data_IF_909491831665
#
_entry.id   IF_909491831665
#
_cell.length_a   1.000
_cell.length_b   1.000
_cell.length_c   1.000
_cell.angle_alpha   90.00
_cell.angle_beta   90.00
_cell.angle_gamma   90.00
#
_symmetry.space_group_name_H-M   'P 1'
#
loop_
_entity.id
_entity.type
_entity.pdbx_description
1 polymer ?
#
# COMPACT_ATOMS: atom_id res chain seq x y z
N UNK A 1 24.77 10.87 -13.21
CA UNK A 1 23.26 10.87 -12.97
C UNK A 1 22.42 10.01 -13.89
N UNK A 2 22.60 9.67 -14.91
CA UNK A 2 21.60 8.15 -15.51
C UNK A 2 21.73 7.23 -14.61
N UNK A 3 23.39 7.04 -13.93
CA UNK A 3 23.67 5.48 -13.05
C UNK A 3 22.87 5.02 -11.74
N UNK A 4 22.42 6.13 -11.23
CA UNK A 4 21.74 5.49 -10.27
C UNK A 4 20.11 4.90 -10.21
N UNK A 5 19.53 5.32 -11.45
CA UNK A 5 18.48 4.97 -12.29
C UNK A 5 18.98 3.62 -13.11
N UNK A 6 20.10 3.39 -13.90
CA UNK A 6 20.49 2.63 -14.17
C UNK A 6 20.82 1.73 -13.28
N UNK A 7 21.00 1.66 -11.83
CA UNK A 7 21.01 0.51 -11.13
C UNK A 7 20.07 0.31 -10.72
N UNK A 8 18.52 1.13 -10.14
CA UNK A 8 17.58 0.63 -10.31
C UNK A 8 17.02 -0.18 -11.32
N UNK A 9 17.53 0.25 -12.27
CA UNK A 9 17.10 -0.79 -13.67
C UNK A 9 17.65 -1.40 -14.45
N UNK A 10 19.07 -1.32 -14.07
CA UNK A 10 20.09 -3.05 -14.70
C UNK A 10 19.86 -3.81 -13.45
N UNK A 11 19.41 -3.75 -12.31
CA UNK A 11 18.95 -4.87 -11.28
C UNK A 11 17.57 -5.54 -12.86
N UNK A 12 16.71 -4.79 -13.41
CA UNK A 12 16.07 -5.39 -13.88
C UNK A 12 16.10 -5.35 -15.42
N UNK A 13 17.63 -5.30 -15.91
CA UNK A 13 17.66 -6.14 -17.44
C UNK A 13 19.32 -6.19 -17.34
N UNK A 14 19.67 -7.51 -16.83
CA UNK A 14 21.00 -8.23 -17.67
C UNK A 14 20.31 -9.45 -18.62
N UNK A 15 20.76 -9.67 -20.06
CA UNK A 15 21.38 -10.83 -21.03
C UNK A 15 23.04 -10.91 -20.46
N UNK A 16 22.68 -12.47 -20.14
CA UNK A 16 23.65 -13.10 -19.74
C UNK A 16 25.38 -12.63 -21.08
N UNK A 17 26.04 -12.41 -20.10
CA UNK A 17 27.49 -12.32 -20.74
C UNK A 17 28.25 -12.79 -19.27
N UNK A 18 28.49 -13.83 -19.15
CA UNK A 18 30.14 -13.56 -18.59
C UNK A 18 31.25 -14.29 -19.32
N UNK A 19 32.11 -13.70 -19.65
CA UNK A 19 33.33 -14.39 -20.57
C UNK A 19 33.80 -15.90 -19.23
N UNK A 20 33.62 -16.92 -20.20
CA UNK A 20 34.32 -17.79 -20.03
C UNK A 20 35.44 -18.30 -18.57
N UNK A 21 35.49 -19.30 -18.44
CA UNK A 21 36.36 -20.44 -17.45
C UNK A 21 35.65 -21.58 -17.44
N UNK A 22 36.94 -22.83 -18.40
CA UNK A 22 36.53 -24.06 -18.52
C UNK A 22 36.47 -24.75 -17.37
N UNK A 23 35.46 -26.34 -17.56
CA UNK A 23 35.10 -27.24 -16.59
C UNK A 23 35.91 -28.19 -15.97
N UNK A 24 35.88 -29.31 -15.15
CA UNK A 24 35.86 -30.21 -15.26
C UNK A 24 34.95 -31.20 -14.93
N UNK A 25 34.04 -32.21 -15.00
CA UNK A 25 33.81 -33.62 -14.90
C UNK A 25 33.04 -33.77 -13.63
N UNK A 26 32.24 -34.51 -13.44
CA UNK A 26 30.98 -35.71 -14.28
C UNK A 26 30.05 -35.53 -13.39
N UNK A 27 29.35 -36.05 -13.56
CA UNK A 27 27.37 -36.43 -13.24
C UNK A 27 26.89 -37.12 -12.29
N UNK A 28 26.03 -36.80 -11.67
CA UNK A 28 24.40 -37.26 -11.12
C UNK A 28 23.76 -37.14 -11.11
N UNK A 29 22.79 -37.69 -11.72
CA UNK A 29 21.23 -37.48 -12.03
C UNK A 29 20.60 -37.71 -11.53
N UNK A 30 20.14 -37.08 -11.10
CA UNK A 30 18.22 -36.89 -10.55
C UNK A 30 17.24 -36.63 -10.79
N UNK A 31 16.29 -36.64 -11.87
CA UNK A 31 15.07 -36.43 -12.12
C UNK A 31 13.75 -36.40 -11.17
N UNK A 32 13.18 -34.64 -11.62
CA UNK A 32 11.87 -34.67 -11.02
C UNK A 32 11.39 -34.32 -11.81
N UNK A 33 10.03 -34.89 -12.44
CA UNK A 33 9.46 -34.42 -13.57
C UNK A 33 8.34 -33.20 -13.62
N UNK A 34 8.12 -32.23 -14.42
CA UNK A 34 7.15 -30.86 -14.08
C UNK A 34 5.69 -31.71 -14.76
N UNK A 35 4.62 -30.86 -13.93
CA UNK A 35 3.27 -31.00 -14.32
C UNK A 35 3.01 -29.55 -14.15
N UNK A 36 3.01 -28.93 -14.76
CA UNK A 36 2.19 -27.52 -15.53
C UNK A 36 0.70 -27.68 -15.29
N UNK A 37 -0.05 -26.95 -14.08
CA UNK A 37 -1.55 -27.16 -15.04
C UNK A 37 -1.94 -25.04 -14.71
N UNK A 38 -2.19 -24.31 -16.06
CA UNK A 38 -2.51 -23.08 -15.73
C UNK A 38 -4.76 -23.19 -15.23
N UNK A 39 -4.62 -22.10 -14.78
CA UNK A 39 -6.13 -21.89 -14.34
C UNK A 39 -6.53 -20.46 -15.19
N UNK A 40 -7.52 -21.00 -16.04
CA UNK A 40 -8.60 -19.88 -16.61
C UNK A 40 -9.65 -19.66 -16.11
N UNK A 41 -10.01 -18.51 -15.84
CA UNK A 41 -11.33 -18.01 -14.90
C UNK A 41 -12.62 -18.00 -15.69
N UNK A 42 -13.77 -18.49 -15.05
CA UNK A 42 -15.39 -17.87 -14.79
C UNK A 42 -15.79 -18.93 -14.75
N UNK A 43 -17.10 -18.98 -13.30
CA UNK A 43 -18.16 -19.22 -14.16
C UNK A 43 -19.32 -18.40 -12.76
N UNK A 44 -19.87 -18.15 -13.48
CA UNK A 44 -21.42 -17.21 -12.21
C UNK A 44 -22.61 -18.11 -12.18
N UNK A 45 -23.37 -18.62 -11.27
CA UNK A 45 -24.07 -19.06 -10.78
C UNK A 45 -25.00 -18.50 -9.42
N UNK A 46 -25.57 -17.35 -9.15
CA UNK A 46 -27.17 -17.57 -8.93
C UNK A 46 -27.38 -18.54 -7.25
N UNK A 47 -27.52 -17.81 -6.45
CA UNK A 47 -28.14 -18.50 -5.50
C UNK A 47 -29.78 -18.36 -5.25
N UNK A 48 -30.58 -19.14 -4.71
CA UNK A 48 -32.26 -19.05 -4.63
C UNK A 48 -32.35 -18.41 -2.84
N UNK A 49 -33.27 -17.36 -2.75
CA UNK A 49 -33.42 -16.80 -1.38
C UNK A 49 -34.03 -18.13 -0.51
N UNK A 50 -33.51 -17.57 0.70
CA UNK A 50 -34.18 -18.01 2.31
C UNK A 50 -35.90 -17.56 2.63
N UNK A 51 -36.74 -18.21 2.96
CA UNK A 51 -37.79 -17.70 3.30
C UNK A 51 -38.14 -16.92 4.57
N UNK A 52 -39.34 -16.34 4.30
CA UNK A 52 -40.54 -15.81 4.84
C UNK A 52 -40.76 -15.91 6.47
N UNK A 53 -40.50 -15.40 7.09
CA UNK A 53 -41.76 -15.43 8.30
C UNK A 53 -42.25 -13.94 8.76
N UNK A 54 -44.14 -14.52 9.48
CA UNK A 54 -44.85 -13.43 8.98
C UNK A 54 -45.23 -13.40 10.44
N UNK A 55 -45.56 -11.90 10.67
CA UNK A 55 -46.34 -11.32 11.45
C UNK A 55 -46.20 -11.33 13.11
N UNK A 56 -46.53 -10.14 13.97
CA UNK A 56 -47.65 -9.94 14.81
C UNK A 56 -47.35 -8.36 14.77
N UNK A 57 -48.25 -7.66 14.70
CA UNK A 57 -49.28 -6.60 14.99
C UNK A 57 -48.36 -5.39 15.90
N UNK A 58 -48.73 -4.34 15.43
CA UNK A 58 -48.35 -2.97 16.30
C UNK A 58 -50.25 -2.62 16.76
N UNK A 59 -50.50 -1.82 17.52
CA UNK A 59 -51.35 -0.67 17.85
C UNK A 59 -51.09 0.56 17.97
N UNK A 60 -51.60 1.68 17.52
CA UNK A 60 -52.02 2.56 18.15
C UNK A 60 -51.24 4.26 18.09
N UNK A 61 -51.44 4.98 17.60
CA UNK A 61 -51.59 6.52 17.99
C UNK A 61 -51.75 7.05 19.23
N UNK A 62 -51.17 8.09 19.76
CA UNK A 62 -51.82 9.87 20.28
C UNK A 62 -51.17 10.33 20.04
N UNK A 63 -52.39 11.10 19.61
CA UNK A 63 -52.37 13.26 18.85
C UNK A 63 -52.29 13.85 19.96
N UNK A 64 -51.63 14.93 20.46
CA UNK A 64 -51.72 16.02 21.09
C UNK A 64 -51.33 17.55 20.43
N UNK A 65 -52.54 18.83 20.38
CA UNK A 65 -52.02 19.58 19.68
C UNK A 65 -51.51 20.76 20.13
N UNK A 66 -51.31 21.95 18.95
CA UNK A 66 -51.25 23.16 18.88
C UNK A 66 -50.48 23.96 19.72
N UNK A 67 -49.84 24.59 19.37
CA UNK A 67 -49.88 26.19 18.82
C UNK A 67 -49.96 27.16 19.52
N UNK A 68 -49.13 28.61 19.76
CA UNK A 68 -48.34 28.92 18.92
C UNK A 68 -47.56 30.34 19.34
N UNK A 69 -46.21 30.93 19.24
CA UNK A 69 -45.56 32.02 19.33
C UNK A 69 -45.00 32.70 18.16
N UNK A 70 -45.06 33.88 17.72
CA UNK A 70 -44.89 34.55 16.62
C UNK A 70 -43.80 35.87 17.47
N UNK A 71 -42.64 36.24 16.56
CA UNK A 71 -42.10 37.62 16.58
C UNK A 71 -40.68 37.36 15.78
N UNK A 72 -40.27 37.66 15.18
CA UNK A 72 -40.52 39.33 14.25
C UNK A 72 -39.40 38.95 12.86
N UNK A 73 -40.28 39.65 11.89
CA UNK A 73 -39.31 39.92 10.56
C UNK A 73 -38.44 41.07 10.73
N UNK A 74 -37.42 40.65 10.38
CA UNK A 74 -35.88 42.00 9.79
C UNK A 74 -35.47 41.70 8.35
N UNK A 75 -35.45 42.83 7.13
CA UNK A 75 -35.65 42.96 5.63
C UNK A 75 -33.89 42.33 5.29
N UNK A 76 -34.45 41.21 4.29
CA UNK A 76 -33.16 41.14 3.86
C UNK A 76 -33.21 42.10 2.67
N UNK A 77 -31.72 42.78 2.88
CA UNK A 77 -30.67 43.76 1.97
C UNK A 77 -29.51 43.30 2.19
N UNK A 78 -28.78 42.44 1.12
CA UNK A 78 -27.47 42.80 0.58
C UNK A 78 -27.00 41.03 0.45
N UNK A 79 -27.51 41.05 -0.69
CA UNK A 79 -27.14 39.14 -1.76
C UNK A 79 -26.86 40.02 -2.81
N UNK A 80 -25.68 40.65 -4.09
CA UNK A 80 -25.14 40.52 -4.95
C UNK A 80 -23.99 41.33 -4.51
N UNK A 81 -22.85 40.37 -5.06
CA UNK A 81 -21.57 40.64 -5.39
C UNK A 81 -20.50 39.69 -5.63
N UNK A 82 -20.20 38.44 -5.05
CA UNK A 82 -19.72 36.99 -4.68
C UNK A 82 -19.50 36.29 -5.88
N UNK A 83 -21.06 36.07 -6.34
CA UNK A 83 -21.41 35.20 -7.14
C UNK A 83 -21.23 35.26 -8.62
N UNK A 84 -20.89 36.52 -8.88
CA UNK A 84 -20.93 36.90 -10.52
C UNK A 84 -19.41 37.33 -11.12
N UNK A 85 -18.52 36.26 -10.85
CA UNK A 85 -16.93 35.96 -11.38
C UNK A 85 -16.77 34.61 -11.82
N UNK A 86 -17.48 33.54 -12.30
CA UNK A 86 -17.21 32.12 -12.74
C UNK A 86 -18.20 32.27 -13.73
N UNK A 87 -17.72 33.03 -14.44
CA UNK A 87 -18.21 32.39 -15.83
C UNK A 87 -16.68 32.39 -16.78
N UNK A 88 -16.19 31.92 -17.82
CA UNK A 88 -15.45 32.00 -19.02
C UNK A 88 -13.91 31.50 -18.30
N UNK A 89 -13.72 30.43 -17.86
CA UNK A 89 -12.60 29.08 -17.75
C UNK A 89 -13.18 28.12 -18.81
N UNK A 90 -12.03 27.63 -20.00
CA UNK A 90 -12.19 26.78 -20.71
C UNK A 90 -12.60 25.17 -20.02
N UNK A 91 -13.16 24.79 -20.53
CA UNK A 91 -13.62 23.24 -19.19
C UNK A 91 -12.08 22.13 -19.21
N UNK A 92 -11.77 22.99 -18.88
CA UNK A 92 -10.52 22.77 -17.49
C UNK A 92 -11.16 21.00 -17.20
N UNK A 93 -10.51 19.76 -16.76
CA UNK A 93 -10.89 19.04 -16.59
C UNK A 93 -10.73 19.07 -14.98
N UNK A 94 -11.92 18.95 -14.25
CA UNK A 94 -12.12 19.74 -12.79
C UNK A 94 -11.07 18.54 -12.10
N UNK A 95 -10.00 19.26 -11.72
CA UNK A 95 -8.77 18.29 -11.13
C UNK A 95 -9.43 17.76 -9.99
N UNK A 96 -9.14 16.56 -9.80
CA UNK A 96 -9.54 15.94 -8.42
C UNK A 96 -9.18 15.96 -7.69
N UNK A 97 -9.80 16.01 -6.09
CA UNK A 97 -9.20 16.59 -4.73
C UNK A 97 -8.02 15.38 -4.75
N UNK A 98 -7.89 14.16 -5.23
CA UNK A 98 -7.27 13.17 -5.06
C UNK A 98 -6.59 12.74 -6.38
N UNK A 99 -5.07 12.08 -6.04
CA UNK A 99 -4.40 11.20 -7.73
C UNK A 99 -5.71 10.27 -8.26
N UNK A 100 -5.95 9.13 -7.68
CA UNK A 100 -6.91 8.67 -7.84
C UNK A 100 -8.12 7.82 -7.35
N UNK A 101 -9.66 8.75 -8.00
CA UNK A 101 -10.38 9.17 -7.49
C UNK A 101 -11.24 8.07 -7.21
N UNK A 102 -11.17 7.19 -8.33
CA UNK A 102 -12.07 5.73 -8.58
C UNK A 102 -11.03 4.95 -7.15
N UNK A 103 -9.93 5.10 -6.46
CA UNK A 103 -9.24 4.46 -5.59
C UNK A 103 -8.33 2.78 -6.72
N UNK A 104 -8.52 3.44 -8.00
CA UNK A 104 -7.35 2.33 -8.88
C UNK A 104 -6.72 3.13 -9.43
N UNK A 105 -5.52 2.75 -9.91
CA UNK A 105 -4.28 2.95 -10.37
C UNK A 105 -4.46 3.58 -12.09
N UNK A 106 -4.85 4.89 -12.31
CA UNK A 106 -4.86 5.46 -13.79
C UNK A 106 -3.84 6.58 -13.64
N UNK A 107 -2.67 6.45 -14.81
CA UNK A 107 -1.73 7.19 -14.73
C UNK A 107 -2.50 9.04 -15.41
N UNK A 108 -3.74 8.29 -16.43
CA UNK A 108 -4.57 9.79 -17.22
C UNK A 108 -4.75 10.52 -15.63
N UNK A 109 -5.28 10.03 -14.99
CA UNK A 109 -6.05 10.58 -13.68
C UNK A 109 -4.34 11.34 -12.45
N UNK A 110 -3.62 10.74 -12.74
CA UNK A 110 -2.70 11.47 -12.06
C UNK A 110 -2.15 12.82 -12.77
N UNK A 111 -1.66 11.82 -14.50
CA UNK A 111 -1.82 13.42 -15.09
C UNK A 111 -2.22 14.42 -14.75
N UNK A 112 -3.73 14.60 -15.02
CA UNK A 112 -4.60 15.69 -14.91
C UNK A 112 -4.95 15.96 -13.08
N UNK A 113 -4.25 15.53 -12.36
CA UNK A 113 -4.28 15.56 -10.77
C UNK A 113 -2.85 16.79 -10.65
N UNK A 114 -1.84 16.46 -11.14
CA UNK A 114 -0.66 16.70 -11.03
C UNK A 114 -0.50 18.31 -12.34
N UNK A 115 -0.85 18.36 -13.24
CA UNK A 115 -1.18 19.65 -14.50
C UNK A 115 -1.72 20.31 -13.52
N UNK A 116 -2.89 20.17 -12.29
CA UNK A 116 -2.87 21.52 -11.15
C UNK A 116 -2.55 21.70 -10.33
N UNK A 117 -1.27 21.16 -10.09
CA UNK A 117 -0.29 21.33 -9.21
C UNK A 117 1.11 20.87 -8.86
N UNK A 118 1.98 21.95 -10.07
CA UNK A 118 3.03 22.43 -11.40
C UNK A 118 4.47 21.96 -10.14
N UNK A 119 4.43 21.98 -9.13
CA UNK A 119 5.14 22.23 -8.17
C UNK A 119 5.43 21.09 -7.62
N UNK A 120 4.52 20.05 -7.51
CA UNK A 120 5.30 18.73 -6.29
C UNK A 120 5.58 17.42 -7.53
N UNK A 121 5.67 17.49 -8.61
CA UNK A 121 6.68 16.84 -9.28
C UNK A 121 8.14 17.22 -9.30
N UNK A 122 8.54 18.30 -9.86
CA UNK A 122 9.86 18.86 -9.79
C UNK A 122 10.27 19.36 -8.16
N UNK A 123 9.29 19.56 -7.21
CA UNK A 123 9.88 19.59 -6.01
C UNK A 123 10.49 17.49 -5.33
N UNK A 124 9.62 16.84 -5.98
CA UNK A 124 10.05 15.16 -5.56
C UNK A 124 10.83 14.86 -6.31
N UNK A 125 11.15 15.11 -7.36
CA UNK A 125 12.25 14.77 -8.57
C UNK A 125 13.52 15.45 -7.89
N UNK A 126 13.46 16.67 -7.62
CA UNK A 126 14.61 17.04 -6.72
C UNK A 126 14.79 16.23 -5.39
N UNK A 127 13.67 15.76 -5.04
CA UNK A 127 13.87 15.06 -3.28
C UNK A 127 14.96 13.91 -3.52
N UNK A 128 13.99 12.96 -5.26
CA UNK A 128 14.62 11.75 -5.56
C UNK A 128 15.98 11.80 -5.83
N UNK A 129 16.13 12.66 -7.07
CA UNK A 129 17.51 13.43 -7.57
C UNK A 129 18.89 13.69 -6.20
N UNK A 130 18.51 14.30 -5.77
CA UNK A 130 19.47 14.99 -4.34
C UNK A 130 19.78 13.32 -2.98
N UNK A 131 18.50 12.97 -3.13
CA UNK A 131 18.59 11.86 -1.89
C UNK A 131 19.56 10.27 -2.58
N UNK A 132 19.38 10.50 -4.01
CA UNK A 132 20.05 9.18 -4.81
C UNK A 132 21.63 9.51 -5.04
N UNK A 133 21.69 10.89 -4.63
CA UNK A 133 23.04 11.04 -5.33
C UNK A 133 24.33 10.78 -4.87
N UNK A 134 24.53 10.69 -3.29
CA UNK A 134 25.12 10.14 -2.48
C UNK A 134 25.77 8.39 -3.21
N UNK A 135 25.04 7.61 -3.28
CA UNK A 135 24.58 6.65 -3.64
C UNK A 135 25.35 6.29 -4.96
N UNK A 136 24.75 7.22 -5.85
CA UNK A 136 25.12 7.12 -7.61
C UNK A 136 26.88 7.43 -7.79
N UNK A 137 27.03 8.54 -6.76
CA UNK A 137 28.21 8.80 -6.67
C UNK A 137 29.90 7.64 -6.24
N UNK A 138 29.10 7.27 -5.39
CA UNK A 138 29.69 5.69 -4.22
C UNK A 138 29.59 4.55 -5.33
N UNK A 139 28.56 4.09 -5.64
CA UNK A 139 28.89 3.10 -7.60
C UNK A 139 29.15 3.46 -8.30
N UNK A 140 29.37 4.60 -8.74
CA UNK A 140 30.40 5.62 -9.94
C UNK A 140 31.98 5.15 -9.76
N UNK A 141 32.36 5.21 -8.55
CA UNK A 141 33.27 5.41 -7.88
C UNK A 141 34.18 4.03 -7.51
N UNK A 142 33.28 3.10 -6.50
CA UNK A 142 33.78 1.77 -6.44
C UNK A 142 33.09 0.61 -6.74
N UNK A 143 31.99 0.80 -8.29
CA UNK A 143 31.69 -0.03 -8.51
C UNK A 143 30.25 -0.85 -8.17
N UNK A 144 29.73 -1.75 -8.54
CA UNK A 144 28.28 -2.44 -7.88
C UNK A 144 29.02 -3.57 -7.51
N UNK A 145 28.94 -3.80 -6.11
CA UNK A 145 28.71 -5.00 -5.00
C UNK A 145 29.60 -4.81 -4.16
N UNK A 146 29.43 -5.58 -2.66
CA UNK A 146 29.91 -5.14 -1.41
C UNK A 146 28.68 -4.58 -0.84
N UNK A 147 28.86 -5.21 0.64
CA UNK A 147 27.83 -4.53 1.98
C UNK A 147 27.31 -3.54 2.02
N UNK A 148 28.74 -2.44 2.10
CA UNK A 148 28.59 -1.26 2.37
C UNK A 148 27.79 -0.57 1.18
N UNK A 149 27.80 -1.19 -0.15
CA UNK A 149 27.01 -0.57 -0.82
C UNK A 149 25.61 -1.16 -1.15
N UNK A 150 24.92 -2.05 -0.35
CA UNK A 150 23.75 -3.20 -0.35
C UNK A 150 22.91 -2.00 1.00
N UNK A 151 23.80 -1.83 2.05
CA UNK A 151 23.74 -1.20 2.97
C UNK A 151 22.86 0.51 2.73
N UNK A 152 23.90 0.79 1.76
CA UNK A 152 23.80 2.19 0.89
C UNK A 152 22.04 2.34 0.24
N UNK A 153 22.01 1.38 -0.92
CA UNK A 153 20.88 0.88 -1.61
C UNK A 153 19.75 0.99 -0.31
N UNK A 154 19.85 0.14 0.29
CA UNK A 154 18.44 0.05 1.56
C UNK A 154 18.58 1.35 2.14
N UNK A 155 19.30 1.67 2.87
CA UNK A 155 19.19 3.57 3.53
C UNK A 155 18.62 4.11 2.65
N UNK A 156 18.96 4.04 1.16
CA UNK A 156 18.28 5.18 -0.23
C UNK A 156 16.67 4.84 -0.26
N UNK A 157 16.99 3.72 -0.36
CA UNK A 157 15.16 3.39 -0.30
C UNK A 157 14.54 3.59 0.21
N UNK A 158 14.64 3.54 1.74
CA UNK A 158 13.93 3.83 2.65
C UNK A 158 14.17 4.94 3.20
N UNK A 159 14.51 6.21 2.60
CA UNK A 159 14.60 7.49 2.73
C UNK A 159 13.73 8.15 1.96
N UNK A 160 13.71 7.66 0.73
CA UNK A 160 12.92 8.02 -0.45
C UNK A 160 11.65 8.03 -0.20
N UNK A 161 11.28 6.62 0.85
CA UNK A 161 9.86 6.44 1.48
C UNK A 161 9.09 5.25 0.43
N UNK A 162 7.69 5.04 1.00
CA UNK A 162 6.77 3.90 0.91
C UNK A 162 7.08 3.30 -0.74
N UNK A 163 6.98 4.03 -1.97
CA UNK A 163 7.44 3.46 -2.94
C UNK A 163 8.52 3.12 -3.67
N UNK A 164 10.01 3.40 -2.80
CA UNK A 164 11.12 2.82 -3.06
C UNK A 164 11.17 1.84 -2.64
N UNK A 165 11.09 2.10 -1.22
CA UNK A 165 10.99 0.77 0.22
C UNK A 165 9.83 -0.59 -0.90
N UNK A 166 8.56 -0.30 -1.42
CA UNK A 166 8.14 -1.59 -2.03
C UNK A 166 9.11 -2.10 -3.35
N UNK A 167 9.16 -1.19 -4.05
CA UNK A 167 10.44 -1.49 -4.93
C UNK A 167 11.49 -2.46 -4.23
N UNK A 168 12.04 -1.99 -3.72
CA UNK A 168 12.95 -2.87 -2.72
C UNK A 168 12.52 -4.35 -2.32
N UNK A 169 11.55 -4.14 -1.57
CA UNK A 169 10.95 -5.26 -1.83
C UNK A 169 10.27 -6.17 -2.56
N UNK A 170 10.40 -6.01 -3.45
CA UNK A 170 9.55 -7.01 -5.05
C UNK A 170 11.01 -7.16 -5.71
N UNK A 171 11.90 -6.22 -5.60
CA UNK A 171 13.77 -6.81 -6.11
C UNK A 171 14.24 -7.90 -5.10
N UNK A 172 13.99 -8.18 -3.46
CA UNK A 172 14.50 -8.35 -2.37
C UNK A 172 13.61 -10.26 -2.68
N UNK A 173 12.93 -10.52 -3.52
CA UNK A 173 12.86 -12.14 -3.81
C UNK A 173 13.01 -12.29 -5.07
N UNK A 174 13.58 -11.56 -6.14
CA UNK A 174 14.50 -11.46 -7.17
C UNK A 174 15.87 -11.70 -6.90
N UNK A 175 16.21 -13.08 -6.76
CA UNK A 175 17.65 -13.01 -6.07
C UNK A 175 18.40 -13.45 -8.13
N UNK A 176 17.81 -13.72 -8.53
CA UNK A 176 18.52 -13.46 -10.30
C UNK A 176 18.92 -12.44 -10.77
N UNK A 177 18.57 -11.22 -10.13
CA UNK A 177 18.34 -9.61 -10.49
C UNK A 177 19.48 -9.06 -9.77
N UNK A 178 19.70 -9.86 -8.19
CA UNK A 178 20.74 -8.40 -7.62
C UNK A 178 22.01 -9.80 -7.09
N UNK A 179 23.24 -9.19 -6.46
CA UNK A 179 24.05 -9.86 -6.00
C UNK A 179 23.76 -9.89 -4.58
N UNK A 180 23.54 -11.74 -4.16
CA UNK A 180 23.44 -11.65 -2.76
C UNK A 180 23.71 -11.19 -1.37
N UNK A 181 24.60 -10.34 -1.56
CA UNK A 181 24.34 -9.20 -0.57
C UNK A 181 23.56 -7.72 -0.60
N UNK A 182 23.19 -7.35 -1.86
CA UNK A 182 22.05 -6.50 -2.40
C UNK A 182 20.47 -7.23 -1.54
N UNK A 183 20.14 -8.54 -2.34
CA UNK A 183 19.20 -9.21 -1.93
C UNK A 183 18.99 -9.54 -0.25
N UNK A 184 19.71 -9.98 0.46
CA UNK A 184 19.90 -9.52 2.00
C UNK A 184 19.60 -8.48 2.88
N UNK A 185 20.50 -7.26 2.11
CA UNK A 185 20.21 -5.84 2.30
C UNK A 185 18.82 -5.68 2.30
N UNK A 186 18.24 -5.71 0.87
CA UNK A 186 16.79 -5.35 0.80
C UNK A 186 15.62 -5.99 1.34
N UNK A 187 15.56 -7.47 2.05
CA UNK A 187 15.19 -8.32 2.55
C UNK A 187 14.85 -7.64 3.84
N UNK A 188 16.03 -6.79 4.26
CA UNK A 188 15.40 -6.20 5.91
C UNK A 188 14.58 -4.70 5.44
N UNK A 189 14.66 -4.78 4.65
CA UNK A 189 13.42 -3.18 3.99
C UNK A 189 12.21 -4.05 4.51
N UNK A 190 11.62 -5.51 4.77
CA UNK A 190 10.57 -5.56 5.74
C UNK A 190 9.99 -5.40 7.01
N UNK A 191 11.38 -5.06 7.55
CA UNK A 191 11.45 -4.83 8.86
C UNK A 191 11.80 -3.06 9.42
N UNK A 192 10.47 -2.40 9.81
CA UNK A 192 10.75 -1.04 10.93
C UNK A 192 11.43 -0.07 10.18
N UNK A 193 10.24 0.41 8.93
CA UNK A 193 10.39 1.95 8.73
C UNK A 193 9.92 3.17 9.80
N UNK A 194 10.84 4.22 10.40
CA UNK A 194 10.24 4.91 10.90
C UNK A 194 9.19 5.21 11.13
N UNK A 195 8.33 5.66 12.32
CA UNK A 195 7.21 6.24 12.83
C UNK A 195 6.83 7.09 12.75
N UNK A 196 5.53 7.78 12.22
CA UNK A 196 5.34 9.01 12.06
C UNK A 196 4.39 9.26 13.31
N UNK A 197 4.12 10.93 14.07
CA UNK A 197 3.65 10.94 14.80
C UNK A 197 2.46 10.27 15.56
N UNK A 198 2.13 9.79 16.75
CA UNK A 198 1.13 9.04 17.24
C UNK A 198 -0.42 10.31 17.55
N UNK A 199 -0.05 11.39 17.29
CA UNK A 199 -1.35 12.11 17.50
C UNK A 199 -2.06 12.35 16.13
N UNK A 200 -1.05 12.72 15.19
CA UNK A 200 -1.47 12.44 13.46
C UNK A 200 -2.03 11.56 13.23
N UNK A 201 -1.80 10.20 13.66
CA UNK A 201 -1.89 8.76 13.79
C UNK A 201 -3.72 8.67 14.21
N UNK A 202 -3.58 9.00 15.04
CA UNK A 202 -4.83 9.13 16.53
C UNK A 202 -5.97 10.23 15.23
N UNK A 203 -5.51 11.13 14.84
CA UNK A 203 -6.44 12.03 13.63
C UNK A 203 -6.79 11.09 12.73
N UNK A 204 -5.99 10.53 12.07
CA UNK A 204 -6.51 9.56 11.00
C UNK A 204 -7.31 8.76 11.50
N UNK A 205 -7.12 8.06 12.52
CA UNK A 205 -8.38 6.75 12.76
C UNK A 205 -9.48 7.67 13.20
N UNK A 206 -9.62 8.70 13.77
CA UNK A 206 -10.91 9.58 14.54
C UNK A 206 -11.46 9.77 13.05
N UNK A 207 -10.70 10.68 12.00
CA UNK A 207 -11.40 10.84 11.04
C UNK A 207 -12.04 10.02 9.60
N UNK A 208 -11.13 8.79 9.84
CA UNK A 208 -11.59 7.75 8.97
C UNK A 208 -12.85 6.72 9.39
N UNK A 209 -12.63 6.74 10.84
CA UNK A 209 -13.79 6.00 11.25
C UNK A 209 -15.18 6.57 11.38
N UNK A 210 -14.75 7.85 11.35
CA UNK A 210 -16.32 8.98 11.16
C UNK A 210 -15.81 9.35 12.93
N UNK A 211 -15.44 9.29 14.00
CA UNK A 211 -15.51 9.12 15.38
C UNK A 211 -15.53 10.94 15.75
N UNK A 212 -15.95 11.60 16.94
CA UNK A 212 -15.75 12.55 17.50
C UNK A 212 -14.05 12.19 18.63
N UNK A 213 -13.77 12.64 19.19
CA UNK A 213 -12.25 12.85 20.14
C UNK A 213 -12.65 11.90 21.46
N UNK A 214 -14.26 12.15 21.97
CA UNK A 214 -14.79 11.43 23.25
C UNK A 214 -15.19 10.03 22.11
N UNK A 215 -15.86 9.70 21.20
CA UNK A 215 -16.17 8.68 20.23
C UNK A 215 -14.62 7.55 20.22
N UNK A 216 -13.91 8.43 20.10
CA UNK A 216 -12.61 7.78 19.93
C UNK A 216 -12.14 6.83 21.01
N UNK A 217 -11.96 8.07 21.76
CA UNK A 217 -11.71 7.21 23.83
C UNK A 217 -12.58 6.32 24.42
N UNK A 218 -14.15 6.39 23.58
CA UNK A 218 -15.03 5.69 23.54
C UNK A 218 -14.69 4.38 23.49
N UNK A 219 -14.58 4.22 22.02
CA UNK A 219 -14.16 2.84 21.85
C UNK A 219 -13.14 1.91 21.97
N UNK A 220 -11.53 3.00 21.84
CA UNK A 220 -10.28 2.75 22.59
C UNK A 220 -9.91 3.17 23.62
N UNK A 221 -10.64 2.50 24.76
CA UNK A 221 -10.35 3.47 25.95
C UNK A 221 -8.58 3.48 26.09
N UNK A 222 -8.09 1.91 25.54
CA UNK A 222 -6.04 2.19 25.60
C UNK A 222 -5.63 2.19 24.72
N UNK A 223 -4.72 2.64 23.66
CA UNK A 223 -4.24 2.69 22.82
C UNK A 223 -2.88 3.14 23.27
N UNK A 224 -1.76 2.03 22.49
CA UNK A 224 -0.62 2.68 23.22
C UNK A 224 0.26 3.78 22.56
N UNK A 225 0.93 4.47 23.61
CA UNK A 225 1.41 6.16 23.07
C UNK A 225 2.18 6.07 22.01
N UNK A 226 3.18 4.90 21.18
CA UNK A 226 4.34 4.40 20.52
C UNK A 226 3.57 3.52 19.25
N UNK A 227 4.03 3.44 18.85
CA UNK A 227 3.41 2.34 17.55
C UNK A 227 4.25 1.01 18.25
N UNK A 228 3.28 -0.11 17.59
CA UNK A 228 4.38 -1.42 18.41
C UNK A 228 4.83 -1.64 17.40
N UNK A 229 4.72 -1.39 15.53
CA UNK A 229 5.38 -1.71 14.59
C UNK A 229 5.44 -0.90 13.84
N UNK A 230 6.13 -0.76 13.18
CA UNK A 230 5.81 0.38 11.29
C UNK A 230 6.01 -0.16 10.39
N UNK A 231 5.19 0.29 9.19
CA UNK A 231 5.76 -0.59 7.94
C UNK A 231 5.84 0.29 7.21
N UNK A 232 5.85 0.11 5.52
CA UNK A 232 5.98 0.79 4.22
C UNK A 232 4.51 1.71 4.30
N UNK A 233 3.49 1.18 4.43
CA UNK A 233 2.31 1.87 4.20
C UNK A 233 1.33 2.25 5.87
N UNK A 234 2.25 2.24 6.39
CA UNK A 234 1.41 2.80 7.95
C UNK A 234 1.97 2.14 9.14
N UNK A 235 1.74 2.33 10.25
CA UNK A 235 2.06 2.21 11.82
C UNK A 235 1.43 1.24 12.77
N UNK A 236 1.23 0.00 13.46
CA UNK A 236 0.35 -0.72 14.19
C UNK A 236 0.59 -0.17 15.43
N UNK A 237 -0.78 0.34 16.31
CA UNK A 237 -0.54 -0.02 17.70
C UNK A 237 -1.41 -1.04 18.74
N UNK A 238 -0.91 -1.28 19.61
CA UNK A 238 -1.67 -2.21 20.35
C UNK A 238 -3.04 -1.33 20.75
N UNK A 239 -4.13 -1.50 21.53
CA UNK A 239 -5.21 -1.17 21.74
C UNK A 239 -5.89 -1.87 22.92
N UNK A 240 -7.51 -1.48 23.12
CA UNK A 240 -8.62 -2.21 23.91
C UNK A 240 -9.53 -1.98 23.32
N UNK A 241 -10.56 -2.53 23.18
CA UNK A 241 -11.87 -2.20 22.91
C UNK A 241 -12.67 -2.23 24.29
N UNK A 242 -14.07 -1.02 24.71
CA UNK A 242 -14.28 -1.29 25.80
C UNK A 242 -14.52 -2.33 27.00
N UNK A 243 -15.34 -3.93 26.06
CA UNK A 243 -15.43 -4.94 26.81
C UNK A 243 -13.97 -5.51 26.91
N UNK A 244 -12.52 -5.28 26.71
CA UNK A 244 -11.42 -5.83 26.90
C UNK A 244 -10.63 -5.98 25.92
N UNK A 245 -11.57 -6.61 24.56
CA UNK A 245 -10.58 -7.05 23.79
C UNK A 245 -9.81 -6.65 22.94
N UNK A 246 -8.58 -7.55 23.28
CA UNK A 246 -7.13 -6.69 22.42
C UNK A 246 -7.38 -6.21 20.77
N UNK A 247 -6.76 -4.98 20.36
CA UNK A 247 -7.17 -4.86 19.20
C UNK A 247 -5.40 -4.61 18.72
N UNK A 248 -5.00 -4.63 17.09
CA UNK A 248 -3.98 -4.37 16.81
C UNK A 248 -4.32 -3.47 15.77
N UNK A 249 -4.32 -2.09 15.79
CA UNK A 249 -4.50 -0.84 15.12
C UNK A 249 -4.19 -0.66 13.97
N UNK A 250 -3.97 -0.96 12.79
CA UNK A 250 -2.98 -0.33 11.55
C UNK A 250 -3.39 0.98 10.98
N UNK A 251 -2.91 1.54 11.11
CA UNK A 251 -3.32 3.23 11.01
C UNK A 251 -2.26 3.65 9.51
N UNK A 252 -2.88 4.19 8.36
CA UNK A 252 -1.93 4.71 7.45
C UNK A 252 -1.52 5.54 7.48
N UNK A 253 -0.08 6.24 6.79
CA UNK A 253 0.81 7.31 6.77
C UNK A 253 -0.39 8.46 5.78
N UNK A 254 -0.90 9.37 6.24
CA UNK A 254 -1.05 10.67 5.78
C UNK A 254 -0.58 11.21 4.30
N UNK A 255 -1.66 11.47 3.78
CA UNK A 255 -0.56 11.73 2.23
C UNK A 255 -0.13 10.86 1.03
N UNK A 256 -0.26 9.42 1.70
CA UNK A 256 0.04 8.14 0.86
C UNK A 256 0.28 8.13 -0.44
N UNK A 257 -0.69 8.14 -0.89
CA UNK A 257 -1.89 8.23 -2.34
C UNK A 257 -0.77 9.40 -3.22
N UNK A 258 -0.54 10.51 -2.95
CA UNK A 258 0.04 11.63 -3.65
C UNK A 258 1.39 11.17 -3.77
N UNK A 259 2.10 10.64 -2.42
CA UNK A 259 3.50 10.65 -3.16
C UNK A 259 3.52 9.66 -3.89
N UNK A 260 2.97 7.73 -3.38
CA UNK A 260 2.73 7.10 -4.68
C UNK A 260 2.62 7.34 -5.95
N UNK A 261 1.55 8.80 -6.54
CA UNK A 261 1.00 8.85 -7.35
C UNK A 261 2.29 9.79 -8.09
N UNK A 262 2.81 10.50 -7.45
CA UNK A 262 4.36 11.38 -7.50
C UNK A 262 5.32 10.45 -8.13
N UNK A 263 5.38 9.83 -7.16
CA UNK A 263 6.64 8.22 -7.50
C UNK A 263 6.37 7.50 -9.08
N UNK A 264 5.57 7.10 -9.03
CA UNK A 264 5.18 6.70 -10.27
C UNK A 264 5.01 7.36 -11.59
N UNK A 265 4.14 8.42 -11.17
CA UNK A 265 4.75 9.24 -12.60
C UNK A 265 6.09 9.54 -12.63
N UNK A 266 6.62 10.09 -12.42
CA UNK A 266 8.30 10.42 -12.25
C UNK A 266 8.79 9.13 -12.91
N UNK A 267 8.79 7.99 -12.23
CA UNK A 267 9.17 6.63 -12.42
C UNK A 267 8.74 6.57 -14.09
N UNK A 268 7.86 6.77 -14.56
CA UNK A 268 6.75 6.75 -16.03
C UNK A 268 7.30 7.44 -16.99
N UNK A 269 7.80 8.83 -16.50
CA UNK A 269 8.57 9.61 -17.18
C UNK A 269 10.02 9.31 -17.80
N UNK A 270 10.51 8.27 -17.11
CA UNK A 270 11.89 8.59 -17.42
C UNK A 270 11.99 7.37 -18.81
N UNK A 271 11.06 6.55 -19.38
CA UNK A 271 11.08 5.17 -20.30
C UNK A 271 11.48 6.26 -21.78
N UNK A 272 11.40 7.41 -21.68
CA UNK A 272 12.29 7.94 -23.00
C UNK A 272 13.41 8.14 -22.75
N UNK A 273 14.70 8.10 -21.44
CA UNK A 273 15.58 8.14 -21.32
C UNK A 273 16.24 7.22 -21.09
N UNK A 274 15.48 5.96 -20.86
CA UNK A 274 16.14 4.57 -20.58
C UNK A 274 15.77 3.86 -21.56
N UNK A 275 15.52 4.33 -22.86
CA UNK A 275 15.24 3.61 -23.85
C UNK A 275 16.57 3.68 -25.04
N UNK A 276 17.19 4.96 -24.59
CA UNK A 276 18.27 5.81 -25.20
C UNK A 276 19.88 4.51 -24.82
N UNK A 277 19.44 4.07 -23.78
CA UNK A 277 20.48 2.91 -23.33
C UNK A 277 20.27 1.56 -24.22
N UNK A 278 21.38 1.05 -24.83
CA UNK A 278 21.29 -0.57 -25.35
C UNK A 278 20.57 -1.31 -24.64
N UNK A 279 21.37 -1.47 -23.17
CA UNK A 279 21.04 -2.53 -22.44
C UNK A 279 19.11 -2.27 -21.71
N UNK A 280 18.62 -1.30 -22.32
CA UNK A 280 16.89 -1.29 -22.60
C UNK A 280 16.65 -0.73 -23.68
N UNK A 281 17.09 -1.38 -24.94
CA UNK A 281 16.51 -1.41 -26.25
C UNK A 281 15.64 -2.78 -26.65
N UNK A 282 14.67 -2.67 -26.80
CA UNK A 282 13.55 -3.92 -26.73
C UNK A 282 13.22 -3.82 -25.89
N UNK A 283 13.27 -3.57 -24.56
CA UNK A 283 12.39 -3.64 -23.45
C UNK A 283 11.09 -2.98 -23.40
N UNK A 284 10.35 -3.74 -24.10
CA UNK A 284 8.70 -2.73 -24.07
C UNK A 284 8.04 -2.80 -22.72
N UNK A 285 8.75 -2.94 -21.44
CA UNK A 285 8.14 -3.76 -20.34
C UNK A 285 8.19 -2.89 -19.57
N UNK A 286 9.21 -1.16 -19.98
CA UNK A 286 9.79 -1.04 -18.18
C UNK A 286 8.19 0.31 -18.30
N UNK A 287 7.80 0.69 -18.73
CA UNK A 287 5.88 1.40 -18.26
C UNK A 287 5.35 0.06 -18.32
N UNK A 288 5.34 -1.07 -18.59
CA UNK A 288 4.61 -1.91 -18.10
C UNK A 288 4.78 -2.07 -16.55
N UNK A 289 5.92 -2.73 -16.24
CA UNK A 289 6.44 -2.94 -14.99
C UNK A 289 5.89 -1.83 -14.11
N UNK A 290 6.60 -0.72 -14.41
CA UNK A 290 5.99 0.77 -13.18
C UNK A 290 4.21 0.27 -13.25
N UNK A 291 3.54 0.76 -14.35
CA UNK A 291 1.99 0.35 -14.60
C UNK A 291 1.30 -1.25 -13.24
N UNK A 292 2.33 -2.24 -13.51
CA UNK A 292 2.46 -3.70 -12.95
C UNK A 292 2.24 -2.77 -10.96
N UNK A 293 3.10 -2.22 -10.55
CA UNK A 293 3.25 -1.61 -9.76
C UNK A 293 2.36 -0.55 -9.41
N UNK A 294 1.98 -0.34 -10.17
CA UNK A 294 1.43 1.30 -9.95
C UNK A 294 0.17 0.43 -9.44
N UNK A 295 -0.87 -0.09 -9.88
CA UNK A 295 -1.78 -1.40 -9.51
C UNK A 295 -1.88 -2.02 -8.42
N UNK A 296 -0.87 -2.76 -7.68
CA UNK A 296 -0.84 -3.13 -6.34
C UNK A 296 -0.30 -1.90 -5.63
N UNK A 297 0.39 -1.13 -5.80
CA UNK A 297 0.52 0.03 -4.53
C UNK A 297 -0.57 0.71 -4.26
N UNK A 298 -1.40 1.17 -5.05
CA UNK A 298 -3.02 1.80 -5.14
C UNK A 298 -4.23 0.76 -4.51
N UNK A 299 -3.84 -0.32 -4.97
CA UNK A 299 -5.00 -1.32 -4.64
C UNK A 299 -4.68 -1.36 -2.93
N UNK A 300 -3.34 -1.65 -2.27
CA UNK A 300 -3.09 -1.32 -0.94
C UNK A 300 -3.50 -0.26 -0.76
N UNK A 301 -3.78 0.46 -0.73
CA UNK A 301 -4.68 2.20 0.16
C UNK A 301 -5.89 2.22 0.50
N UNK A 302 -6.50 0.65 -0.25
CA UNK A 302 -8.03 0.72 0.51
C UNK A 302 -7.71 -0.81 1.82
N UNK A 303 -7.52 0.01 2.81
CA UNK A 303 -7.77 -1.56 3.73
C UNK A 303 -8.84 -1.73 4.21
N UNK A 304 -9.97 -1.57 3.41
CA UNK A 304 -11.40 -2.53 3.29
C UNK A 304 -11.26 -3.62 2.25
N UNK A 305 -10.16 -3.40 1.43
CA UNK A 305 -9.62 -4.75 0.65
C UNK A 305 -8.98 -5.45 1.24
N UNK A 306 -8.00 -4.98 2.02
CA UNK A 306 -7.08 -5.97 2.57
C UNK A 306 -8.03 -6.96 3.97
N UNK A 307 -9.11 -6.25 4.72
CA UNK A 307 -10.13 -6.44 5.80
C UNK A 307 -11.10 -8.10 4.81
N UNK A 308 -11.26 -7.45 3.63
CA UNK A 308 -11.97 -8.90 2.85
C UNK A 308 -11.67 -9.85 2.57
N UNK A 309 -10.00 -9.46 2.07
CA UNK A 309 -8.93 -10.70 2.12
C UNK A 309 -8.65 -11.31 2.85
N UNK A 310 -8.43 -10.32 4.19
CA UNK A 310 -8.28 -11.77 5.21
C UNK A 310 -9.32 -12.43 5.58
N UNK A 311 -10.75 -12.14 5.43
CA UNK A 311 -12.01 -12.70 5.38
C UNK A 311 -12.20 -14.08 4.44
N UNK A 312 -11.56 -13.73 3.13
CA UNK A 312 -11.87 -14.98 2.44
C UNK A 312 -10.42 -15.78 2.34
N UNK A 313 -9.53 -15.43 2.97
CA UNK A 313 -8.52 -16.35 3.35
C UNK A 313 -8.75 -17.33 4.75
N UNK A 314 -9.62 -16.92 5.25
CA UNK A 314 -10.01 -17.77 6.52
C UNK A 314 -11.11 -18.81 6.21
N UNK A 315 -11.83 -18.07 5.24
CA UNK A 315 -12.81 -19.54 4.63
C UNK A 315 -12.41 -20.20 3.94
N UNK A 316 -11.03 -19.77 3.10
CA UNK A 316 -10.68 -20.49 2.19
C UNK A 316 -9.63 -21.63 2.27
N UNK A 317 -8.98 -21.43 4.38
CA UNK A 317 -8.36 -21.97 5.00
C UNK A 317 -9.24 -23.46 6.08
N UNK A 318 -10.35 -22.71 6.41
CA UNK A 318 -11.74 -23.54 6.46
C UNK A 318 -11.86 -25.16 5.26
N UNK A 319 -11.95 -24.29 4.38
CA UNK A 319 -12.30 -25.20 3.59
C UNK A 319 -11.79 -26.03 2.93
N UNK A 320 -10.35 -25.94 3.53
CA UNK A 320 -8.82 -26.87 2.93
C UNK A 320 -8.71 -27.79 4.18
N UNK A 321 -9.53 -27.57 5.39
CA UNK A 321 -9.19 -27.94 6.95
C UNK A 321 -7.65 -27.97 7.57
N UNK A 322 -7.75 -26.45 7.23
CA UNK A 322 -6.21 -25.89 7.91
C UNK A 322 -6.56 -24.93 9.04
N UNK A 323 -7.15 -24.62 9.31
CA UNK A 323 -8.48 -23.67 10.56
C UNK A 323 -7.35 -23.77 11.57
N UNK A 324 -7.21 -25.40 11.96
CA UNK A 324 -6.55 -25.33 13.13
C UNK A 324 -4.75 -25.15 13.54
N UNK A 325 -4.69 -24.60 11.69
CA UNK A 325 -2.78 -24.55 11.64
C UNK A 325 -2.68 -23.36 11.35
N UNK A 326 -3.37 -22.31 10.31
CA UNK A 326 -3.16 -21.50 9.71
C UNK A 326 -4.28 -20.83 9.80
N UNK A 327 -4.21 -18.70 10.11
CA UNK A 327 -5.34 -18.26 10.39
C UNK A 327 -4.84 -16.96 10.24
N UNK A 328 -5.71 -16.00 10.02
CA UNK A 328 -5.97 -14.58 10.01
C UNK A 328 -6.33 -13.96 11.31
N UNK A 329 -5.84 -12.98 11.75
CA UNK A 329 -6.37 -12.02 12.57
C UNK A 329 -8.09 -11.90 12.14
N UNK A 330 -8.87 -12.11 13.45
CA UNK A 330 -10.06 -11.27 12.64
C UNK A 330 -10.38 -9.85 12.58
N UNK A 331 -11.21 -9.64 11.49
CA UNK A 331 -10.75 -7.84 11.39
C UNK A 331 -12.53 -7.37 11.88
N UNK A 332 -12.32 -6.07 12.47
CA UNK A 332 -13.58 -6.11 13.12
C UNK A 332 -13.91 -4.37 12.51
N UNK A 333 -14.99 -4.67 11.81
CA UNK A 333 -15.62 -3.82 10.38
C UNK A 333 -16.09 -2.55 10.64
N UNK A 334 -16.69 -2.48 12.04
CA UNK A 334 -16.89 -1.11 12.57
C UNK A 334 -16.01 -0.24 13.33
N UNK A 335 -15.09 -0.67 13.81
CA UNK A 335 -13.56 -0.32 13.85
C UNK A 335 -12.37 0.20 12.47
N UNK A 336 -13.36 0.12 11.16
CA UNK A 336 -11.90 -0.40 9.99
C UNK A 336 -12.67 0.69 9.10
N UNK A 337 -12.18 1.19 7.90
CA UNK A 337 -12.63 2.09 6.99
C UNK A 337 -11.29 1.79 6.09
N UNK A 338 -11.13 2.62 5.45
CA UNK A 338 -10.35 3.12 3.86
C UNK A 338 -8.52 2.85 4.61
N UNK A 339 -8.05 3.84 5.59
CA UNK A 339 -7.11 3.90 5.73
C UNK A 339 -6.74 3.50 7.18
N UNK A 340 -7.75 2.81 7.50
CA UNK A 340 -7.69 2.26 9.30
C UNK A 340 -7.90 0.45 9.47
N UNK A 341 -7.78 -0.59 9.39
CA UNK A 341 -7.39 -1.69 10.25
C UNK A 341 -7.63 -2.03 11.81
N UNK A 342 -8.57 -2.23 11.95
CA UNK A 342 -8.69 -2.93 13.59
C UNK A 342 -8.74 -4.36 13.15
N UNK A 343 -7.80 -5.07 13.91
CA UNK A 343 -7.84 -7.17 14.00
C UNK A 343 -7.66 -7.35 15.00
N UNK A 344 -8.30 -8.47 15.53
CA UNK A 344 -7.62 -9.29 16.87
C UNK A 344 -5.82 -8.87 17.10
N UNK A 345 -5.96 -8.89 18.09
CA UNK A 345 -4.51 -8.83 18.56
C UNK A 345 -4.30 -10.25 18.93
N UNK A 346 -2.56 -10.42 18.10
CA UNK A 346 -2.31 -12.35 17.90
C UNK A 346 -0.88 -11.83 19.34
N UNK A 347 -0.67 -12.33 19.55
CA UNK A 347 0.53 -13.18 20.15
C UNK A 347 0.98 -14.34 19.37
N UNK A 348 2.27 -14.21 19.39
CA UNK A 348 3.37 -15.17 18.46
C UNK A 348 4.36 -14.71 18.64
N UNK A 349 5.60 -15.60 18.08
CA UNK A 349 7.20 -15.91 17.65
C UNK A 349 7.08 -15.61 16.06
N UNK A 350 7.95 -14.54 15.68
CA UNK A 350 7.51 -14.06 14.34
C UNK A 350 8.23 -15.14 13.23
N UNK A 351 7.97 -15.76 12.46
CA UNK A 351 8.64 -16.54 11.67
C UNK A 351 9.92 -16.65 11.64
N UNK A 352 10.42 -15.71 10.68
CA UNK A 352 12.32 -15.36 11.22
C UNK A 352 13.09 -16.07 12.83
N UNK A 353 12.17 -16.07 13.36
CA UNK A 353 12.68 -16.38 14.63
C UNK A 353 11.98 -17.54 15.48
N UNK A 354 11.60 -18.21 14.64
CA UNK A 354 11.03 -19.50 15.28
C UNK A 354 12.11 -20.43 15.02
N UNK A 355 11.68 -21.79 15.77
CA UNK A 355 12.73 -22.73 16.06
C UNK A 355 12.31 -23.85 14.64
N UNK A 356 13.59 -24.01 13.88
CA UNK A 356 12.98 -25.26 12.89
C UNK A 356 11.94 -25.80 12.93
N UNK A 357 11.70 -26.61 14.30
CA UNK A 357 10.63 -27.90 14.57
C UNK A 357 9.12 -26.88 15.22
N UNK A 358 8.88 -25.85 15.05
CA UNK A 358 7.98 -24.76 15.37
C UNK A 358 7.42 -24.27 14.05
N UNK A 359 8.24 -24.44 13.05
CA UNK A 359 7.42 -24.37 11.67
C UNK A 359 7.26 -25.35 11.31
N UNK A 360 5.86 -26.00 11.50
CA UNK A 360 5.36 -27.43 11.07
C UNK A 360 5.48 -27.35 9.71
N UNK A 361 5.45 -28.29 9.55
CA UNK A 361 6.03 -28.91 7.83
C UNK A 361 4.31 -28.90 7.55
N UNK A 362 4.55 -27.52 7.26
CA UNK A 362 3.05 -26.89 6.23
C UNK A 362 3.40 -27.45 4.91
N UNK A 363 4.29 -27.75 4.11
CA UNK A 363 4.96 -27.95 3.00
C UNK A 363 4.90 -29.66 3.02
N UNK A 364 4.75 -30.47 3.57
CA UNK A 364 4.74 -31.84 3.02
C UNK A 364 4.03 -33.03 2.24
#
# INVERSE_FOLDING_TARGET
>A
MAWALLLLCAAMAVPLVSPFASPPSTPSTVLFPARAYSIHPSFTALYPHPPSSSSSQTPRAHRVSQLPHRAALLPRRRLDQSIRRRATTPLALRAHDTPYPAGVYNPSTADSYFASRPLVIPQRALEILTTSLPLALDLWRSGVGGESQAEALKATLSRLGPTFVKVGQALSVRSDLLPPEHVAALQELQQAVEPFDSEVAMEVVRADIGLTPQGLRSMFPSVSPEPVASASLGQVYKGSFANGTQVALKVQRPGLEEVIAADLWILRALEPVLSRFPLFQGVGTYTAVVDAWGKGFVDELDYRKEASNSQRFLESMVERGLDGAITSPEVYPGASGRRVIATRWVDGTPLDRAEGGEVGGLCA
#
